data_IF_247894347553
#
_entry.id   IF_247894347553
#
_cell.length_a   1.000
_cell.length_b   1.000
_cell.length_c   1.000
_cell.angle_alpha   90.00
_cell.angle_beta   90.00
_cell.angle_gamma   90.00
#
_symmetry.space_group_name_H-M   'P 1'
#
loop_
_entity.id
_entity.type
_entity.pdbx_description
1 polymer ?
#
# COMPACT_ATOMS: atom_id res chain seq x y z
N UNK A 1 -18.68 -12.21 5.26
CA UNK A 1 -17.53 -11.67 5.79
C UNK A 1 -17.31 -10.59 5.71
N UNK A 2 -17.19 -9.85 6.75
CA UNK A 2 -16.70 -7.87 6.43
C UNK A 2 -15.20 -8.02 6.01
N UNK A 3 -14.41 -7.57 4.56
CA UNK A 3 -13.67 -7.07 4.24
C UNK A 3 -12.50 -6.43 5.00
N UNK A 4 -11.48 -7.01 5.62
CA UNK A 4 -10.72 -6.26 6.50
C UNK A 4 -9.28 -5.59 5.28
N UNK A 5 -9.68 -4.05 6.18
CA UNK A 5 -8.45 -2.89 5.35
C UNK A 5 -7.23 -3.01 6.65
N UNK A 6 -5.98 -3.13 5.67
CA UNK A 6 -4.27 -2.79 6.54
C UNK A 6 -4.10 -1.88 5.85
N UNK A 7 -3.50 -0.64 6.48
CA UNK A 7 -2.92 0.47 6.00
C UNK A 7 -1.07 -0.25 6.57
N UNK A 8 -0.19 -0.10 5.36
CA UNK A 8 1.10 -0.48 5.54
C UNK A 8 1.71 0.83 5.23
N UNK A 9 2.06 1.18 5.97
CA UNK A 9 3.13 2.93 5.99
C UNK A 9 3.35 3.18 7.32
N UNK A 10 4.14 4.71 7.14
CA UNK A 10 5.12 4.80 8.46
C UNK A 10 4.73 6.43 8.66
N UNK A 11 4.40 7.07 7.49
CA UNK A 11 3.70 8.15 6.95
C UNK A 11 2.69 9.01 7.68
N UNK A 12 2.85 9.65 8.79
CA UNK A 12 1.33 10.03 9.43
C UNK A 12 0.48 10.19 8.76
N UNK A 13 0.84 11.37 7.67
CA UNK A 13 0.00 12.33 6.77
C UNK A 13 -0.96 10.98 6.06
N UNK A 14 -0.23 10.17 5.02
CA UNK A 14 -0.99 9.06 4.83
C UNK A 14 -2.04 8.16 5.61
N UNK A 15 -1.42 7.95 6.85
CA UNK A 15 -2.49 6.79 7.75
C UNK A 15 -3.46 7.71 8.11
N UNK A 16 -3.47 8.89 8.53
CA UNK A 16 -4.24 9.82 8.89
C UNK A 16 -5.13 10.35 7.74
N UNK A 17 -4.70 10.33 6.36
CA UNK A 17 -5.77 10.48 5.28
C UNK A 17 -7.19 9.17 5.22
N UNK A 18 -6.13 8.48 4.64
CA UNK A 18 -6.76 6.70 4.69
C UNK A 18 -7.36 6.37 5.78
N UNK A 19 -6.96 6.88 6.77
CA UNK A 19 -8.17 6.65 7.93
C UNK A 19 -9.30 7.20 7.77
N UNK A 20 -9.43 8.73 7.20
CA UNK A 20 -10.92 9.09 6.86
C UNK A 20 -12.07 8.57 6.16
N UNK A 21 -11.47 7.24 5.53
CA UNK A 21 -12.23 6.76 4.54
C UNK A 21 -12.17 5.46 5.24
N UNK A 22 -11.14 4.84 6.06
CA UNK A 22 -11.38 3.58 6.18
C UNK A 22 -10.65 3.79 7.74
N UNK A 23 -11.72 4.38 8.49
CA UNK A 23 -11.84 4.22 9.95
C UNK A 23 -11.18 3.16 11.04
N UNK A 24 -11.46 1.73 10.68
CA UNK A 24 -11.12 0.73 11.11
C UNK A 24 -10.27 -0.16 11.04
N UNK A 25 -9.61 0.17 9.85
CA UNK A 25 -8.51 -0.33 9.21
C UNK A 25 -7.06 -0.73 9.96
N UNK A 26 -6.34 -1.65 10.31
CA UNK A 26 -5.27 -1.48 10.74
C UNK A 26 -4.19 -1.09 10.14
N UNK A 27 -3.23 -0.22 10.74
CA UNK A 27 -2.41 0.00 10.55
C UNK A 27 -1.09 -0.71 10.99
N UNK A 28 0.40 -0.81 9.88
CA UNK A 28 1.10 -1.45 10.06
C UNK A 28 2.26 -0.78 9.48
N UNK A 29 3.30 -0.54 10.27
CA UNK A 29 4.29 0.45 9.68
C UNK A 29 5.58 -0.57 8.62
N UNK A 30 5.36 -2.48 8.72
CA UNK A 30 6.16 -2.47 7.69
C UNK A 30 5.69 -4.60 8.34
N UNK A 31 6.04 -5.46 7.05
CA UNK A 31 5.27 -6.81 6.81
C UNK A 31 6.87 -7.25 6.52
N UNK A 32 7.09 -8.19 7.09
CA UNK A 32 8.12 -9.44 6.82
C UNK A 32 7.78 -10.30 6.15
N UNK A 33 6.89 -11.25 7.02
CA UNK A 33 5.93 -12.17 6.37
C UNK A 33 4.49 -12.19 5.63
N UNK A 34 4.05 -11.93 4.14
CA UNK A 34 2.77 -12.05 4.42
C UNK A 34 1.50 -13.05 4.89
N UNK A 35 1.94 -13.37 5.84
CA UNK A 35 1.52 -14.28 6.69
C UNK A 35 0.20 -13.58 7.71
N UNK A 36 1.07 -13.31 8.19
CA UNK A 36 0.63 -11.77 9.25
C UNK A 36 -0.44 -11.18 8.50
N UNK A 37 -0.63 -10.84 7.20
CA UNK A 37 -1.93 -10.53 6.79
C UNK A 37 -3.26 -11.55 6.51
N UNK A 38 -4.36 -10.92 7.33
CA UNK A 38 -5.80 -11.97 7.11
C UNK A 38 -5.92 -12.39 5.66
N UNK A 39 -6.16 -13.44 5.29
CA UNK A 39 -6.02 -13.45 3.62
C UNK A 39 -7.64 -13.16 3.07
N UNK A 40 -7.28 -12.51 1.92
CA UNK A 40 -8.79 -11.76 1.37
C UNK A 40 -8.90 -10.61 1.81
N UNK A 41 -7.86 -9.72 2.69
CA UNK A 41 -8.08 -8.49 2.91
C UNK A 41 -7.76 -7.44 1.77
N UNK A 42 -8.43 -6.09 1.89
CA UNK A 42 -8.14 -5.33 1.24
C UNK A 42 -6.46 -4.40 1.88
N UNK A 43 -5.37 -4.83 1.11
CA UNK A 43 -3.91 -3.85 1.82
C UNK A 43 -3.58 -2.59 0.99
N UNK A 44 -3.77 -1.48 1.64
CA UNK A 44 -3.15 -0.11 1.09
C UNK A 44 -1.87 0.25 1.28
N UNK A 45 -0.88 0.31 0.66
CA UNK A 45 -0.04 0.86 0.84
C UNK A 45 1.49 0.72 0.17
N UNK A 46 2.61 0.95 0.44
CA UNK A 46 3.71 0.46 0.08
C UNK A 46 4.41 -1.20 0.62
N UNK A 47 4.76 -2.18 -0.59
CA UNK A 47 5.56 -3.14 -0.05
C UNK A 47 6.77 -3.36 -1.13
N UNK A 48 7.27 -4.14 -1.37
CA UNK A 48 8.39 -5.16 -2.12
C UNK A 48 7.30 -5.93 -2.55
N UNK A 49 7.40 -5.73 -4.33
CA UNK A 49 6.83 -6.25 -5.36
C UNK A 49 6.61 -7.68 -4.97
N UNK A 50 7.52 -8.12 -4.46
CA UNK A 50 7.12 -9.99 -4.49
C UNK A 50 6.66 -10.15 -3.12
N UNK A 51 6.28 -9.56 -2.19
CA UNK A 51 5.15 -10.14 -0.95
C UNK A 51 3.82 -9.67 -1.91
N UNK A 52 3.90 -7.95 -2.45
CA UNK A 52 2.56 -7.84 -2.84
C UNK A 52 2.41 -9.10 -3.81
N UNK A 53 3.41 -9.67 -4.72
CA UNK A 53 2.54 -11.17 -5.30
C UNK A 53 2.10 -11.88 -4.68
N UNK A 54 2.82 -12.47 -3.75
CA UNK A 54 2.26 -13.58 -2.62
C UNK A 54 0.73 -12.96 -2.46
N UNK A 55 0.79 -11.70 -1.72
CA UNK A 55 -0.51 -11.21 -1.21
C UNK A 55 -1.56 -11.37 -2.07
N UNK A 56 -1.71 -11.36 -3.48
CA UNK A 56 -2.85 -11.23 -4.43
C UNK A 56 -2.86 -12.97 -4.91
N UNK A 57 -1.54 -13.09 -5.56
CA UNK A 57 -1.64 -14.49 -5.95
C UNK A 57 -1.87 -16.00 -5.07
N UNK A 58 -1.34 -15.53 -4.03
CA UNK A 58 -1.13 -16.66 -3.14
C UNK A 58 -2.40 -16.82 -1.53
N UNK A 59 -2.65 -15.44 -1.20
CA UNK A 59 -3.54 -15.08 0.09
C UNK A 59 -4.87 -14.17 -0.82
N UNK A 60 -4.91 -14.27 -1.74
CA UNK A 60 -6.22 -13.71 -2.41
C UNK A 60 -6.56 -12.52 -1.70
N UNK A 61 -5.61 -11.32 -1.53
CA UNK A 61 -5.59 -10.31 -0.77
C UNK A 61 -5.91 -9.13 -2.30
N UNK A 62 -6.62 -8.40 -2.05
CA UNK A 62 -6.06 -7.13 -3.10
C UNK A 62 -5.62 -5.88 -2.71
N UNK A 63 -4.55 -5.18 -3.11
CA UNK A 63 -3.67 -4.38 -3.06
C UNK A 63 -3.46 -3.26 -3.65
N UNK A 64 -3.67 -2.26 -3.10
CA UNK A 64 -3.89 -0.57 -3.77
C UNK A 64 -2.59 0.31 -3.11
N UNK A 65 -1.38 0.65 -4.46
CA UNK A 65 -0.92 1.28 -3.97
C UNK A 65 -0.27 2.65 -3.66
N UNK A 66 0.07 2.99 -3.00
CA UNK A 66 0.41 4.63 -2.74
C UNK A 66 1.24 5.21 -3.45
N UNK A 67 0.65 5.52 -4.72
CA UNK A 67 1.62 6.65 -5.36
C UNK A 67 1.73 8.15 -5.15
N UNK A 68 2.15 8.88 -4.65
CA UNK A 68 2.87 10.39 -4.88
C UNK A 68 3.59 11.00 -6.12
N UNK A 69 2.62 11.70 -6.41
CA UNK A 69 3.10 12.53 -7.64
C UNK A 69 3.82 13.53 -7.68
N UNK A 70 4.75 13.48 -6.67
CA UNK A 70 5.33 15.06 -6.20
C UNK A 70 6.22 15.71 -7.01
N UNK A 71 5.51 17.28 -7.65
CA UNK A 71 6.34 18.02 -8.57
C UNK A 71 8.07 17.45 -7.88
N UNK A 72 8.89 18.34 -9.10
CA UNK A 72 10.49 18.36 -8.55
C UNK A 72 10.96 19.04 -7.41
N UNK A 73 10.03 20.28 -7.29
CA UNK A 73 10.75 20.91 -6.38
C UNK A 73 9.78 20.91 -4.95
N UNK A 74 9.35 19.91 -4.89
CA UNK A 74 8.67 19.46 -3.54
C UNK A 74 9.00 18.17 -3.39
N UNK A 75 9.75 17.39 -4.07
CA UNK A 75 10.59 16.11 -3.30
C UNK A 75 11.45 16.71 -2.15
N UNK A 76 11.72 15.43 -1.13
CA UNK A 76 11.77 15.84 -0.03
C UNK A 76 11.80 16.52 0.61
N UNK A 77 10.76 17.47 0.64
CA UNK A 77 9.70 18.08 1.69
C UNK A 77 8.78 17.58 2.37
N UNK A 78 8.71 17.68 3.59
CA UNK A 78 7.29 17.12 4.19
C UNK A 78 6.10 18.27 3.34
N UNK A 79 5.18 17.00 3.34
CA UNK A 79 3.59 17.45 2.72
C UNK A 79 2.76 17.65 4.11
N UNK A 80 2.51 18.61 3.85
CA UNK A 80 0.74 18.99 4.43
C UNK A 80 -0.39 17.93 3.92
N UNK A 81 -1.52 17.88 4.75
CA UNK A 81 -2.55 16.68 4.40
C UNK A 81 -3.62 17.39 2.90
N UNK A 82 -3.09 18.62 2.72
CA UNK A 82 -3.61 19.21 1.94
C UNK A 82 -3.15 18.92 0.34
N UNK A 83 -1.85 19.02 0.24
CA UNK A 83 -0.76 18.79 -0.40
C UNK A 83 -1.22 17.03 -0.90
N UNK A 84 -1.07 16.47 0.18
CA UNK A 84 -1.17 15.06 0.07
C UNK A 84 -2.39 14.79 -0.92
N UNK A 85 -3.60 15.48 -0.87
CA UNK A 85 -4.57 14.82 -1.37
C UNK A 85 -4.15 15.09 -2.58
N UNK A 86 -3.56 16.09 -3.04
CA UNK A 86 -3.36 16.81 -4.18
C UNK A 86 -2.67 15.80 -5.18
N UNK A 87 -1.74 15.67 -4.34
CA UNK A 87 -0.47 14.78 -4.73
C UNK A 87 -0.59 12.82 -5.05
N UNK A 88 -1.46 12.76 -3.99
CA UNK A 88 -1.74 11.25 -4.04
C UNK A 88 -2.71 10.24 -4.67
N UNK A 89 -2.28 9.47 -5.57
CA UNK A 89 -2.88 8.18 -6.19
C UNK A 89 -2.88 7.19 -5.52
N UNK A 90 -4.01 6.59 -5.83
CA UNK A 90 -4.36 5.36 -5.17
C UNK A 90 -4.62 4.47 -6.46
N UNK A 91 -3.81 3.08 -6.85
CA UNK A 91 -3.62 2.22 -7.92
C UNK A 91 -3.72 0.95 -7.47
N UNK A 92 -4.89 0.96 -7.48
CA UNK A 92 -5.25 -1.02 -7.18
C UNK A 92 -4.54 -1.91 -9.14
N UNK A 93 -3.88 -2.69 -7.60
CA UNK A 93 -3.12 -3.63 -9.34
C UNK A 93 -4.56 -4.53 -9.19
N UNK A 94 -4.82 -4.87 -10.56
CA UNK A 94 -5.67 -5.51 -10.98
C UNK A 94 -5.04 -6.85 -11.15
N UNK A 95 -4.10 -7.38 -11.41
CA UNK A 95 -2.93 -8.37 -12.02
C UNK A 95 -1.75 -8.31 -11.69
N UNK A 96 -0.95 -8.84 -10.93
CA UNK A 96 0.49 -9.48 -11.09
C UNK A 96 1.13 -10.66 -10.81
N UNK A 97 2.25 -10.33 -12.20
CA UNK A 97 3.02 -11.79 -12.25
C UNK A 97 4.24 -11.46 -12.60
N UNK A 98 5.52 -12.10 -11.42
CA UNK A 98 6.58 -11.78 -11.94
C UNK A 98 7.59 -13.08 -12.34
N UNK A 99 8.66 -13.12 -12.56
CA UNK A 99 9.61 -14.41 -13.02
C UNK A 99 10.76 -13.82 -12.52
N UNK A 100 11.65 -14.97 -12.09
CA UNK A 100 12.94 -14.67 -12.11
C UNK A 100 13.83 -14.14 -13.07
N UNK A 101 14.41 -13.52 -12.87
CA UNK A 101 15.45 -12.63 -13.79
C UNK A 101 16.82 -13.23 -13.67
N UNK A 102 17.16 -14.41 -14.30
CA UNK A 102 18.64 -14.61 -13.91
C UNK A 102 19.84 -13.99 -15.23
N UNK A 103 20.94 -14.05 -14.48
CA UNK A 103 22.19 -13.54 -14.97
C UNK A 103 23.12 -14.44 -14.95
N UNK A 104 23.43 -14.83 -16.01
CA UNK A 104 24.78 -15.74 -16.68
C UNK A 104 25.89 -14.71 -16.95
#
# INVERSE_FOLDING_TARGET
MNMEVVIVSRHESTIKLLKTVFSEAKVVSHVSDPSEIPSGSLVIGNLPIHLIDELINKRGCRFVLVSLEIPQELRGKELNEEELRKYMRLLEISKLELSEFIIS
#
